data_IF_976441398420
#
_entry.id   IF_976441398420
#
_cell.length_a   1.000
_cell.length_b   1.000
_cell.length_c   1.000
_cell.angle_alpha   90.00
_cell.angle_beta   90.00
_cell.angle_gamma   90.00
#
_symmetry.space_group_name_H-M   'P 1'
#
loop_
_entity.id
_entity.type
_entity.pdbx_description
1 polymer ?
#
# COMPACT_ATOMS: atom_id res chain seq x y z
N UNK A 1 -28.81 4.53 0.47
CA UNK A 1 -27.41 4.13 0.17
C UNK A 1 -26.65 3.61 1.23
N UNK A 2 -25.62 2.74 1.70
CA UNK A 2 -24.87 2.64 2.76
C UNK A 2 -24.00 3.73 3.30
N UNK A 3 -23.94 4.73 4.19
CA UNK A 3 -22.58 5.71 4.53
C UNK A 3 -21.49 5.16 4.21
N UNK A 4 -21.16 4.06 3.82
CA UNK A 4 -20.04 3.01 3.40
C UNK A 4 -19.57 3.55 2.00
N UNK A 5 -20.22 3.85 1.30
CA UNK A 5 -20.75 3.81 -0.28
C UNK A 5 -20.72 5.24 -0.79
N UNK A 6 -21.15 6.16 0.11
CA UNK A 6 -21.60 7.36 -0.53
C UNK A 6 -20.48 8.43 -1.05
N UNK A 7 -20.78 8.10 -2.31
CA UNK A 7 -19.64 8.94 -3.14
C UNK A 7 -18.96 10.34 -3.03
N UNK A 8 -20.45 10.94 -2.33
CA UNK A 8 -19.98 12.25 -2.26
C UNK A 8 -19.11 12.60 -0.91
N UNK A 9 -19.12 11.69 -0.50
CA UNK A 9 -18.03 12.06 0.76
C UNK A 9 -16.70 11.94 0.44
N UNK A 10 -15.87 12.54 0.33
CA UNK A 10 -14.20 12.66 0.17
C UNK A 10 -13.71 11.68 0.31
N UNK A 11 -13.36 11.44 1.90
CA UNK A 11 -13.08 10.02 2.55
C UNK A 11 -13.08 8.80 2.05
N UNK A 12 -15.12 8.65 1.82
CA UNK A 12 -15.08 7.60 1.15
C UNK A 12 -14.46 6.85 -0.16
N UNK A 13 -14.76 8.26 -1.08
CA UNK A 13 -13.89 8.58 -2.36
C UNK A 13 -12.39 7.88 -2.03
N UNK A 14 -11.75 8.55 -1.04
CA UNK A 14 -10.53 8.02 -1.06
C UNK A 14 -9.90 7.29 -0.29
N UNK A 15 -10.97 5.97 0.46
CA UNK A 15 -10.73 4.77 1.07
C UNK A 15 -10.73 4.39 -0.40
N UNK A 16 -11.86 4.31 -1.86
CA UNK A 16 -12.19 3.20 -2.15
C UNK A 16 -10.51 3.71 -3.24
N UNK A 17 -10.42 5.07 -3.58
CA UNK A 17 -8.79 4.79 -4.40
C UNK A 17 -7.24 4.34 -3.57
N UNK A 18 -7.97 4.18 -2.59
CA UNK A 18 -6.63 3.51 -1.95
C UNK A 18 -6.62 2.23 -2.43
N UNK A 19 -7.79 1.73 -1.90
CA UNK A 19 -8.05 0.19 -2.05
C UNK A 19 -7.50 0.02 -3.77
N UNK A 20 -7.80 0.64 -4.47
CA UNK A 20 -8.08 -0.23 -6.13
C UNK A 20 -6.66 0.03 -6.83
N UNK A 21 -6.01 1.06 -5.90
CA UNK A 21 -4.53 1.62 -6.81
C UNK A 21 -3.53 0.37 -5.42
N UNK A 22 -4.09 -0.31 -4.64
CA UNK A 22 -2.82 -2.10 -4.34
C UNK A 22 -3.47 -2.94 -5.17
N UNK A 23 -4.36 -2.65 -6.56
CA UNK A 23 -4.49 -3.72 -7.45
C UNK A 23 -3.66 -4.35 -8.47
N UNK A 24 -2.89 -3.30 -8.80
CA UNK A 24 -1.61 -3.12 -10.15
C UNK A 24 -0.46 -3.61 -8.61
N UNK A 25 -0.13 -3.64 -7.57
CA UNK A 25 1.06 -3.55 -6.97
C UNK A 25 1.16 -5.12 -6.51
N UNK A 26 -0.25 -5.83 -6.48
CA UNK A 26 -0.30 -7.29 -6.35
C UNK A 26 -0.02 -7.51 -7.80
N UNK A 27 -0.89 -7.62 -8.87
CA UNK A 27 -0.21 -7.75 -10.34
C UNK A 27 1.35 -7.79 -10.70
N UNK A 28 1.58 -6.36 -10.06
CA UNK A 28 3.21 -6.62 -10.13
C UNK A 28 4.08 -7.59 -9.45
N UNK A 29 3.63 -7.97 -8.38
CA UNK A 29 4.45 -9.20 -7.46
C UNK A 29 3.90 -10.12 -8.63
N UNK A 30 2.75 -10.56 -8.70
CA UNK A 30 2.54 -11.59 -9.28
C UNK A 30 3.81 -12.23 -11.09
N UNK A 31 3.69 -10.94 -11.64
CA UNK A 31 3.66 -10.59 -13.05
C UNK A 31 5.31 -10.86 -13.05
N UNK A 32 6.21 -10.20 -12.30
CA UNK A 32 7.26 -9.46 -11.95
C UNK A 32 8.00 -10.17 -11.21
N UNK A 33 7.86 -11.57 -10.55
CA UNK A 33 8.50 -12.14 -9.10
C UNK A 33 10.16 -12.11 -9.14
N UNK A 34 10.70 -12.41 -10.26
CA UNK A 34 11.92 -11.47 -10.37
C UNK A 34 12.75 -10.53 -9.78
N UNK A 35 12.34 -9.45 -10.56
CA UNK A 35 12.68 -8.18 -9.77
C UNK A 35 12.16 -7.79 -8.39
N UNK A 36 10.71 -8.47 -8.38
CA UNK A 36 10.03 -8.19 -6.75
C UNK A 36 10.96 -8.62 -6.12
N UNK A 37 11.21 -10.25 -6.05
CA UNK A 37 12.45 -11.11 -4.98
C UNK A 37 13.47 -10.28 -4.67
N UNK A 38 14.20 -9.78 -6.06
CA UNK A 38 15.68 -9.41 -5.65
C UNK A 38 15.59 -8.06 -5.08
N UNK A 39 14.50 -7.13 -5.35
CA UNK A 39 14.12 -5.87 -4.38
C UNK A 39 14.29 -6.11 -2.85
N UNK A 40 13.34 -7.37 -2.51
CA UNK A 40 13.26 -7.09 -1.23
C UNK A 40 14.63 -7.88 -0.65
N UNK A 41 15.50 -9.07 -1.32
CA UNK A 41 16.78 -9.76 -0.80
C UNK A 41 18.02 -8.31 -0.55
N UNK A 42 17.98 -7.36 -1.53
CA UNK A 42 18.66 -6.31 -1.12
C UNK A 42 17.94 -5.51 -0.61
N UNK A 43 17.02 -4.94 -0.42
CA UNK A 43 16.74 -4.54 0.89
C UNK A 43 16.77 -4.83 2.41
N UNK A 44 17.33 -6.61 2.34
CA UNK A 44 17.59 -6.85 3.31
C UNK A 44 16.44 -7.85 4.04
N UNK A 45 15.12 -7.70 3.64
CA UNK A 45 13.69 -8.79 3.70
C UNK A 45 14.82 -10.72 3.35
N UNK A 46 14.83 -11.10 4.28
CA UNK A 46 15.30 -12.49 4.06
C UNK A 46 14.73 -13.28 5.02
N UNK A 47 14.12 -14.76 4.35
CA UNK A 47 14.03 -14.87 3.41
C UNK A 47 13.32 -14.21 2.17
N UNK A 48 13.91 -13.73 1.11
CA UNK A 48 12.82 -12.67 0.29
C UNK A 48 11.65 -13.76 -0.13
N UNK A 49 11.37 -13.95 -0.72
CA UNK A 49 10.10 -15.42 -1.33
C UNK A 49 9.28 -14.86 -0.11
N UNK A 50 9.37 -14.71 1.26
CA UNK A 50 8.33 -15.28 2.24
C UNK A 50 7.83 -14.00 2.33
N UNK A 51 8.50 -12.79 2.40
CA UNK A 51 8.11 -11.06 2.04
C UNK A 51 7.36 -10.70 1.75
N UNK A 52 7.77 -10.89 0.27
CA UNK A 52 7.19 -10.91 -1.31
C UNK A 52 5.71 -11.67 -1.13
N UNK A 53 5.45 -12.91 -0.53
CA UNK A 53 4.41 -13.37 0.14
C UNK A 53 3.03 -12.66 0.93
N UNK A 54 3.70 -12.01 2.10
CA UNK A 54 2.96 -11.67 2.85
C UNK A 54 2.92 -10.23 2.59
N UNK A 55 3.88 -9.45 1.94
CA UNK A 55 3.29 -8.08 1.19
C UNK A 55 2.14 -8.56 0.51
N UNK A 56 2.43 -9.40 -0.44
CA UNK A 56 1.03 -9.71 -1.31
C UNK A 56 -0.47 -10.39 -0.64
N UNK A 57 -0.25 -10.56 0.12
CA UNK A 57 -1.53 -11.40 0.81
C UNK A 57 -2.06 -9.71 1.45
N UNK A 58 -1.26 -9.39 2.34
CA UNK A 58 -1.14 -7.94 3.12
C UNK A 58 -2.26 -7.06 2.11
N UNK A 59 -1.78 -6.68 0.80
CA UNK A 59 -2.65 -5.91 0.05
C UNK A 59 -3.93 -6.48 -0.47
N UNK A 60 -3.70 -7.51 -0.75
CA UNK A 60 -5.47 -8.47 -1.06
C UNK A 60 -6.02 -8.15 -0.06
N UNK A 61 -5.85 -8.63 1.12
CA UNK A 61 -6.90 -8.40 2.40
C UNK A 61 -7.06 -7.11 2.65
N UNK A 62 -5.89 -5.88 2.20
CA UNK A 62 -6.37 -4.89 2.54
C UNK A 62 -7.07 -4.07 2.00
N UNK A 63 -6.89 -4.17 0.64
CA UNK A 63 -7.42 -3.88 -0.63
C UNK A 63 -9.43 -4.53 -0.74
N UNK A 64 -9.32 -5.91 0.00
CA UNK A 64 -10.94 -6.43 0.20
C UNK A 64 -11.49 -5.38 1.21
N UNK A 65 -10.65 -5.50 1.92
CA UNK A 65 -11.61 -4.68 3.45
C UNK A 65 -11.73 -3.22 2.86
N UNK A 66 -10.72 -2.58 2.59
CA UNK A 66 -11.61 -1.34 2.54
C UNK A 66 -12.37 -0.93 0.87
N UNK A 67 -12.47 -1.97 -0.14
CA UNK A 67 -13.59 -1.82 -1.26
C UNK A 67 -14.63 -2.42 -0.06
N UNK A 68 -15.15 -3.41 0.68
CA UNK A 68 -15.95 -3.87 1.39
C UNK A 68 -16.64 -2.45 2.83
N UNK A 69 -15.80 -2.08 2.57
CA UNK A 69 -15.69 -1.26 3.82
C UNK A 69 -15.83 -1.59 5.13
N UNK A 70 -15.41 -3.34 5.08
CA UNK A 70 -14.83 -3.85 6.69
C UNK A 70 -13.57 -3.27 7.22
N UNK A 71 -13.92 -3.06 9.02
CA UNK A 71 -12.98 -2.42 9.43
C UNK A 71 -11.82 -1.19 8.72
N UNK A 72 -12.50 -0.56 8.57
CA UNK A 72 -11.64 0.46 7.46
C UNK A 72 -10.88 1.65 7.97
N UNK A 73 -10.52 1.73 9.03
CA UNK A 73 -9.93 2.28 10.20
C UNK A 73 -8.92 1.74 10.73
N UNK A 74 -8.74 0.47 10.94
CA UNK A 74 -8.06 -0.38 11.02
C UNK A 74 -6.98 -0.86 9.89
N UNK A 75 -7.74 -1.29 8.60
CA UNK A 75 -6.91 -1.31 7.77
C UNK A 75 -6.31 -0.15 7.11
N UNK A 76 -6.83 0.65 7.03
CA UNK A 76 -6.00 1.96 6.97
C UNK A 76 -5.07 2.25 7.29
N UNK A 77 -5.07 2.07 9.21
CA UNK A 77 -3.80 2.74 9.78
C UNK A 77 -2.95 1.25 9.36
N UNK A 78 -3.09 -0.06 9.62
CA UNK A 78 -2.40 -0.81 9.34
C UNK A 78 -1.45 -0.55 7.46
N UNK A 79 -2.41 -0.09 6.76
CA UNK A 79 -2.10 0.61 5.28
C UNK A 79 -0.67 1.37 5.05
N UNK A 80 -1.22 2.31 6.07
CA UNK A 80 -0.04 3.26 6.50
C UNK A 80 0.91 3.13 6.57
N UNK A 81 1.15 2.28 7.83
CA UNK A 81 2.21 1.11 8.12
C UNK A 81 3.26 0.84 7.21
N UNK A 82 2.60 -0.21 6.30
CA UNK A 82 2.95 -1.10 5.38
C UNK A 82 3.48 0.08 4.27
N UNK A 83 2.84 1.42 4.13
CA UNK A 83 3.28 1.95 2.41
C UNK A 83 4.62 2.55 3.35
N UNK A 84 4.64 3.69 5.10
CA UNK A 84 6.07 3.72 5.42
C UNK A 84 7.18 2.41 5.60
N UNK A 85 6.83 1.76 6.03
CA UNK A 85 7.95 0.64 5.32
C UNK A 85 8.06 0.39 3.98
N UNK A 86 7.29 0.70 3.23
CA UNK A 86 8.10 0.43 1.72
C UNK A 86 8.53 1.20 1.36
N UNK A 87 8.58 2.81 1.92
CA UNK A 87 9.15 3.95 1.69
C UNK A 87 10.08 3.95 2.40
N UNK A 88 10.54 3.68 3.30
CA UNK A 88 11.91 3.38 4.24
C UNK A 88 12.41 2.45 3.27
N UNK A 89 12.27 1.44 2.74
CA UNK A 89 13.18 0.26 1.70
C UNK A 89 13.09 0.85 0.18
N UNK A 90 12.27 1.57 -0.19
CA UNK A 90 12.83 2.41 -1.30
C UNK A 90 13.68 3.35 -1.22
N UNK A 91 13.94 4.55 -0.48
CA UNK A 91 14.80 5.23 0.05
C UNK A 91 15.78 4.58 0.38
N UNK A 92 16.39 3.41 1.12
CA UNK A 92 17.69 2.93 0.95
C UNK A 92 17.87 2.35 -0.02
N UNK A 93 16.85 1.70 -0.75
CA UNK A 93 17.70 1.07 -2.45
C UNK A 93 18.19 2.08 -3.30
N UNK A 94 17.12 3.72 -3.36
CA UNK A 94 17.59 4.37 -4.35
C UNK A 94 18.38 4.99 -3.57
N UNK A 95 19.24 5.03 -2.43
CA UNK A 95 20.21 6.31 -1.95
C UNK A 95 19.65 7.84 -1.32
N UNK A 96 18.36 7.40 -1.53
CA UNK A 96 17.28 9.02 -1.19
C UNK A 96 16.78 9.69 -2.10
N UNK A 97 16.51 8.99 -3.23
CA UNK A 97 16.07 9.97 -4.10
C UNK A 97 14.29 10.12 -4.04
N UNK A 98 13.59 10.86 -4.42
CA UNK A 98 12.43 11.36 -4.17
C UNK A 98 11.44 10.53 -4.83
N UNK A 99 11.44 11.33 -6.18
CA UNK A 99 10.76 11.60 -6.83
C UNK A 99 10.66 9.79 -7.69
N UNK A 100 9.43 9.88 -7.85
CA UNK A 100 8.57 8.06 -8.13
C UNK A 100 8.96 7.39 -9.28
N UNK A 101 9.29 8.27 -10.26
CA UNK A 101 9.64 7.85 -11.42
C UNK A 101 11.44 7.05 -11.26
N UNK A 102 11.94 7.93 -10.97
CA UNK A 102 13.14 7.69 -10.81
C UNK A 102 13.55 6.60 -9.24
N UNK A 103 12.84 5.79 -8.92
CA UNK A 103 12.66 4.88 -7.65
C UNK A 103 11.86 5.36 -6.88
N UNK A 104 12.15 6.80 -6.46
CA UNK A 104 11.89 7.73 -4.98
C UNK A 104 10.93 7.08 -4.08
N UNK A 105 11.23 7.73 -3.14
CA UNK A 105 9.58 7.62 -1.50
C UNK A 105 8.70 8.11 -1.83
N UNK A 106 8.63 9.10 -2.54
CA UNK A 106 7.51 9.90 -2.94
C UNK A 106 6.02 9.32 -2.54
N UNK A 107 5.87 8.45 -3.83
CA UNK A 107 4.84 7.51 -4.03
C UNK A 107 4.49 6.96 -2.90
N UNK A 108 4.45 5.90 -2.07
CA UNK A 108 4.42 5.57 -0.87
C UNK A 108 4.05 6.21 0.19
N UNK A 109 5.26 7.30 0.80
CA UNK A 109 4.57 8.41 1.15
C UNK A 109 3.22 8.51 0.94
N UNK A 110 3.27 9.30 0.11
CA UNK A 110 2.21 10.22 -0.50
C UNK A 110 0.74 9.08 -0.03
N UNK A 111 0.82 7.77 -0.28
CA UNK A 111 -0.02 6.74 -0.21
C UNK A 111 -0.35 6.69 1.21
N UNK A 112 0.69 6.50 2.12
CA UNK A 112 0.81 6.44 3.64
C UNK A 112 -0.30 7.34 4.28
N UNK A 113 0.70 8.98 3.66
CA UNK A 113 -0.33 9.84 4.61
C UNK A 113 -2.13 9.85 3.96
N UNK A 114 -1.95 9.24 2.39
CA UNK A 114 -3.71 9.13 2.54
C UNK A 114 -4.32 8.05 3.01
N UNK A 115 -3.58 7.25 3.79
CA UNK A 115 -3.97 5.77 4.31
C UNK A 115 -4.72 6.34 5.84
N UNK A 116 -3.19 6.97 6.60
CA UNK A 116 -3.89 8.14 7.69
C UNK A 116 -4.60 8.99 7.91
N UNK A 117 -5.04 9.50 6.35
CA UNK A 117 -6.78 10.51 6.68
C UNK A 117 -7.64 9.62 6.48
N UNK A 118 -7.40 8.39 5.89
CA UNK A 118 -8.85 7.70 5.87
C UNK A 118 -8.73 6.85 7.27
N UNK A 119 -7.84 6.14 8.15
CA UNK A 119 -7.47 5.97 9.36
C UNK A 119 -8.25 6.59 10.37
N UNK A 120 -7.64 7.92 10.54
CA UNK A 120 -8.50 9.28 11.05
C UNK A 120 -10.11 9.57 10.91
N UNK A 121 -10.42 9.25 10.28
CA UNK A 121 -11.86 9.74 9.54
C UNK A 121 -13.06 8.29 9.25
N UNK A 122 -13.77 8.34 10.23
CA UNK A 122 -14.66 7.25 9.59
C UNK A 122 -15.53 7.18 8.41
N UNK A 123 -15.15 5.85 7.68
CA UNK A 123 -15.53 5.96 6.12
C UNK A 123 -16.46 4.57 6.02
#
# INVERSE_FOLDING_TARGET
MSLNFDLSNGFVLLRLLIAVFLIPHVIGKVKHKGPVTGFFDTVGFRPAPVFVMVAMVFEIVAAAALILGAFTQVFAALLAVFMFVAAAANHKMCKGKWLWNIGGSEYPIFWGLCAVIVALNPT
#
